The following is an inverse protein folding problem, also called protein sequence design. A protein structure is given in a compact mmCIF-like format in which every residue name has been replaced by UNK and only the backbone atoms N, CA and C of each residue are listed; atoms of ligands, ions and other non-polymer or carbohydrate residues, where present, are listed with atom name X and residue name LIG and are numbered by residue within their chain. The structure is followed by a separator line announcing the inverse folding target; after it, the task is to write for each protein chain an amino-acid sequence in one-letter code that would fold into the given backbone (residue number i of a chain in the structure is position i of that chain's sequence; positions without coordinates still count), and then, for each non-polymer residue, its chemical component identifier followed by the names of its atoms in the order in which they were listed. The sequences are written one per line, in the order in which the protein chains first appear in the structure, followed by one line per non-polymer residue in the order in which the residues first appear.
data_IF_291158989817
#
_entry.id   IF_291158989817
#
_cell.length_a   1.000
_cell.length_b   1.000
_cell.length_c   1.000
_cell.angle_alpha   90.00
_cell.angle_beta   90.00
_cell.angle_gamma   90.00
#
_symmetry.space_group_name_H-M   'P 1'
#
loop_
_entity.id
_entity.type
_entity.pdbx_description
1 polymer ?
#
# COMPACT_ATOMS: atom_id res chain seq x y z
N UNK A 1 -32.28 3.91 -1.21
CA UNK A 1 -30.97 3.65 -0.32
C UNK A 1 -30.24 4.58 -1.22
N UNK A 2 -29.81 5.49 -0.31
CA UNK A 2 -28.43 6.85 -1.10
C UNK A 2 -27.46 5.98 -1.28
N UNK A 3 -26.99 6.74 -2.86
CA UNK A 3 -25.67 5.55 -3.63
C UNK A 3 -24.86 6.43 -3.13
N UNK A 4 -23.56 5.46 -2.70
CA UNK A 4 -22.10 6.04 -2.80
C UNK A 4 -22.65 6.88 -3.66
N UNK A 5 -20.97 7.91 -3.69
CA UNK A 5 -20.77 8.98 -4.45
C UNK A 5 -19.18 8.89 -4.82
N UNK A 6 -19.12 8.53 -6.36
CA UNK A 6 -17.58 8.76 -7.23
C UNK A 6 -17.21 9.90 -7.16
N UNK A 7 -15.73 10.30 -6.78
CA UNK A 7 -15.43 11.73 -7.21
C UNK A 7 -14.19 11.66 -7.94
N UNK A 8 -13.87 12.35 -8.45
CA UNK A 8 -12.45 12.58 -8.97
C UNK A 8 -12.05 14.01 -8.92
N UNK A 9 -10.48 14.18 -8.76
CA UNK A 9 -9.27 15.64 -8.97
C UNK A 9 -8.23 15.47 -9.12
N UNK A 10 -7.63 16.41 -9.30
CA UNK A 10 -6.19 16.10 -9.60
C UNK A 10 -5.50 17.04 -8.43
N UNK A 11 -4.50 16.83 -7.53
CA UNK A 11 -3.84 17.10 -6.61
C UNK A 11 -2.19 17.49 -7.48
N UNK A 12 -2.01 18.72 -8.09
CA UNK A 12 -0.98 19.31 -8.58
C UNK A 12 -1.15 18.10 -9.83
N UNK A 13 -0.43 17.35 -10.18
CA UNK A 13 -0.04 16.11 -11.49
C UNK A 13 -0.59 14.60 -10.83
N UNK A 14 -0.81 14.55 -9.58
CA UNK A 14 -1.42 13.28 -9.36
C UNK A 14 -2.67 13.19 -9.24
N UNK A 15 -3.54 11.88 -10.33
CA UNK A 15 -4.99 12.07 -10.47
C UNK A 15 -5.61 11.21 -9.14
N UNK A 16 -6.75 11.40 -8.36
CA UNK A 16 -6.77 11.05 -7.62
C UNK A 16 -8.51 10.71 -7.67
N UNK A 17 -8.83 9.54 -7.09
CA UNK A 17 -10.39 9.38 -7.22
C UNK A 17 -11.03 8.63 -5.97
N UNK A 18 -11.98 9.11 -4.83
CA UNK A 18 -12.33 8.31 -4.02
C UNK A 18 -14.02 8.21 -4.38
N UNK A 19 -14.56 7.69 -3.25
CA UNK A 19 -16.18 7.36 -3.01
C UNK A 19 -16.47 8.25 -1.83
N UNK A 20 -17.32 8.47 -1.21
CA UNK A 20 -18.21 9.15 -0.37
C UNK A 20 -18.94 8.05 -0.25
N UNK A 21 -19.29 8.10 1.25
CA UNK A 21 -20.36 7.11 1.87
C UNK A 21 -21.74 8.30 1.86
N UNK A 22 -22.67 7.32 1.91
CA UNK A 22 -24.24 7.81 1.07
C UNK A 22 -24.71 9.29 2.00
N UNK A 23 -24.12 8.60 3.66
CA UNK A 23 -24.13 9.83 4.71
C UNK A 23 -23.67 10.08 5.84
N UNK A 24 -23.41 10.78 6.80
CA UNK A 24 -22.52 10.36 7.56
C UNK A 24 -22.90 11.49 8.51
N UNK A 25 -23.07 11.30 10.36
CA UNK A 25 -23.18 12.03 11.28
C UNK A 25 -22.19 12.13 11.55
N UNK A 26 -21.24 13.65 11.31
CA UNK A 26 -19.56 13.29 11.86
C UNK A 26 -18.40 13.34 10.79
N UNK A 27 -17.41 13.43 11.76
CA UNK A 27 -16.03 13.41 10.64
C UNK A 27 -16.04 12.08 9.83
N UNK A 28 -15.62 11.47 8.65
CA UNK A 28 -15.55 10.45 8.16
C UNK A 28 -14.02 9.66 8.43
N UNK A 29 -13.96 8.64 8.61
CA UNK A 29 -12.41 7.94 8.55
C UNK A 29 -11.99 8.12 7.32
N UNK A 30 -10.83 7.89 6.89
CA UNK A 30 -10.09 8.14 5.57
C UNK A 30 -9.18 6.71 5.50
N UNK A 31 -10.00 6.01 4.55
CA UNK A 31 -8.84 4.71 3.82
C UNK A 31 -8.37 4.73 2.62
N UNK A 32 -6.93 4.63 2.47
CA UNK A 32 -6.32 5.44 1.22
C UNK A 32 -6.24 3.88 0.93
N UNK A 33 -6.27 3.43 -0.26
CA UNK A 33 -5.50 2.02 -1.30
C UNK A 33 -5.53 1.95 -2.00
N UNK A 34 -4.40 1.88 -2.46
CA UNK A 34 -3.53 1.53 -3.50
C UNK A 34 -3.28 0.08 -4.53
N UNK A 35 -3.40 0.77 -6.01
CA UNK A 35 -2.91 -0.42 -6.68
C UNK A 35 -2.02 -1.21 -7.02
N UNK A 36 -2.04 -2.46 -7.69
CA UNK A 36 -1.07 -3.13 -7.88
C UNK A 36 -0.14 -2.28 -8.49
N UNK A 37 1.21 -2.38 -9.36
CA UNK A 37 1.97 -2.35 -10.20
C UNK A 37 1.44 -2.69 -11.43
N UNK A 38 1.36 -1.57 -12.76
CA UNK A 38 0.68 -1.84 -13.70
C UNK A 38 -0.94 -1.65 -13.27
N UNK A 39 -1.21 -1.38 -12.24
CA UNK A 39 -2.88 -0.42 -12.20
C UNK A 39 -2.64 0.37 -11.82
N UNK A 40 -4.17 1.14 -12.14
CA UNK A 40 -4.55 2.40 -11.86
C UNK A 40 -5.71 2.56 -10.91
N UNK A 41 -6.14 3.42 -10.00
CA UNK A 41 -6.32 4.31 -9.22
C UNK A 41 -8.39 3.59 -9.42
N UNK A 42 -8.39 3.18 -10.69
CA UNK A 42 -9.72 1.83 -10.76
C UNK A 42 -9.63 0.48 -10.80
N UNK A 43 -8.54 0.32 -10.74
CA UNK A 43 -7.84 -1.09 -10.29
C UNK A 43 -8.98 -1.90 -8.65
N UNK A 44 -9.40 -0.58 -8.14
CA UNK A 44 -9.29 -0.57 -6.79
C UNK A 44 -10.87 -0.32 -6.17
N UNK A 45 -11.45 0.20 -7.60
CA UNK A 45 -12.80 0.67 -7.32
C UNK A 45 -13.87 -0.11 -6.12
N UNK A 46 -13.95 -0.90 -6.75
CA UNK A 46 -15.15 -2.08 -6.27
C UNK A 46 -14.76 -1.78 -4.31
N UNK A 47 -13.33 -2.07 -4.01
CA UNK A 47 -12.88 -2.24 -2.68
C UNK A 47 -12.90 -0.61 -2.01
N UNK A 48 -13.22 0.33 -2.73
CA UNK A 48 -13.65 1.87 -2.50
C UNK A 48 -15.11 1.72 -2.01
N UNK A 49 -16.01 1.31 -3.11
CA UNK A 49 -17.12 1.14 -3.10
C UNK A 49 -17.86 0.68 -1.69
N UNK A 50 -16.67 -0.59 -1.41
CA UNK A 50 -17.36 -1.47 -0.53
C UNK A 50 -16.97 -1.07 1.00
N UNK A 51 -15.75 -0.14 1.13
CA UNK A 51 -15.13 0.91 1.80
C UNK A 51 -16.27 1.75 2.25
N UNK A 52 -17.03 2.38 1.15
CA UNK A 52 -18.16 3.50 1.37
C UNK A 52 -18.53 3.45 1.76
N UNK A 53 -19.60 1.72 1.69
CA UNK A 53 -21.10 1.24 1.95
C UNK A 53 -21.06 1.24 3.35
N UNK A 54 -19.52 0.94 3.79
CA UNK A 54 -19.49 1.09 5.81
C UNK A 54 -19.13 1.96 6.35
N UNK A 55 -19.24 3.23 5.42
CA UNK A 55 -19.14 4.80 6.28
C UNK A 55 -17.57 5.01 6.12
N UNK A 56 -16.87 4.85 5.30
CA UNK A 56 -15.24 5.14 5.11
C UNK A 56 -15.57 5.58 3.97
N UNK A 57 -14.66 6.83 4.17
CA UNK A 57 -14.08 7.64 2.86
C UNK A 57 -13.13 6.94 2.17
N UNK A 58 -13.38 5.80 1.20
CA UNK A 58 -12.50 4.95 0.30
C UNK A 58 -11.74 6.23 -0.94
N UNK A 59 -10.18 5.93 -0.61
CA UNK A 59 -9.22 7.06 -1.33
C UNK A 59 -8.39 5.84 -2.44
N UNK A 60 -7.99 6.42 -3.66
CA UNK A 60 -6.99 5.78 -4.49
C UNK A 60 -6.62 6.91 -4.95
N UNK A 61 -5.12 7.15 -5.65
CA UNK A 61 -4.17 7.63 -6.92
C UNK A 61 -3.85 6.99 -7.62
N UNK A 62 -3.02 7.41 -9.11
CA UNK A 62 -2.60 6.78 -10.19
C UNK A 62 -0.98 7.14 -9.60
N UNK A 63 -0.20 5.88 -9.82
CA UNK A 63 1.24 6.30 -9.33
C UNK A 63 1.73 6.44 -10.16
N UNK A 64 3.30 7.84 -10.23
CA UNK A 64 4.18 7.55 -11.28
C UNK A 64 3.72 6.35 -12.44
N UNK A 65 4.06 6.97 -13.76
CA UNK A 65 4.38 6.52 -14.93
C UNK A 65 2.85 4.76 -14.90
N UNK A 66 1.71 5.11 -14.18
CA UNK A 66 0.43 4.45 -14.37
C UNK A 66 -0.61 5.21 -14.06
N UNK A 67 -1.96 4.67 -15.08
CA UNK A 67 -3.17 5.15 -15.05
C UNK A 67 -2.69 6.52 -16.16
N UNK A 68 -3.49 7.65 -15.55
CA UNK A 68 -3.53 8.90 -16.38
C UNK A 68 -2.48 9.46 -16.35
N UNK A 69 -0.57 9.22 -15.35
CA UNK A 69 0.17 9.17 -15.28
C UNK A 69 1.21 8.72 -16.29
N UNK A 70 0.60 7.32 -16.96
CA UNK A 70 1.10 5.88 -17.67
C UNK A 70 1.48 6.71 -19.32
N UNK A 71 2.63 6.76 -19.77
CA UNK A 71 2.67 6.96 -21.07
C UNK A 71 2.82 5.46 -21.98
N UNK A 72 3.42 4.58 -21.49
CA UNK A 72 3.36 3.07 -21.82
C UNK A 72 2.06 2.18 -21.57
N UNK A 73 1.70 0.93 -22.21
CA UNK A 73 0.88 0.00 -22.04
C UNK A 73 1.35 -1.02 -20.23
N UNK A 74 0.31 -1.46 -19.93
CA UNK A 74 0.79 -2.19 -18.73
C UNK A 74 2.37 -3.14 -19.09
N UNK A 75 2.08 -3.86 -20.27
CA UNK A 75 3.16 -4.78 -20.68
C UNK A 75 4.07 -4.17 -21.31
N UNK A 76 4.12 -3.19 -21.53
CA UNK A 76 5.67 -2.31 -22.06
C UNK A 76 6.37 -2.03 -20.46
N UNK A 77 5.72 -1.34 -19.74
CA UNK A 77 5.87 -0.84 -18.05
C UNK A 77 6.32 -2.18 -17.56
N UNK A 78 6.19 -3.74 -17.46
CA UNK A 78 6.32 -4.74 -17.35
C UNK A 78 8.02 -4.82 -17.51
N UNK A 79 7.83 -4.92 -19.25
CA UNK A 79 8.81 -5.23 -19.79
C UNK A 79 10.22 -4.74 -19.18
N UNK A 80 9.79 -3.09 -19.39
CA UNK A 80 11.27 -2.43 -18.90
C UNK A 80 11.23 -2.43 -17.38
N UNK A 81 10.42 -2.15 -16.71
CA UNK A 81 10.56 -2.56 -15.17
C UNK A 81 11.57 -3.71 -14.90
N UNK A 82 10.88 -4.46 -14.81
CA UNK A 82 11.91 -6.19 -15.00
C UNK A 82 12.84 -6.47 -15.58
N UNK A 83 13.26 -5.82 -16.47
CA UNK A 83 14.44 -5.56 -16.77
C UNK A 83 15.97 -5.63 -16.27
N UNK A 84 15.47 -4.02 -15.61
CA UNK A 84 16.42 -3.54 -14.53
C UNK A 84 15.53 -2.98 -13.45
N UNK A 85 15.17 -3.99 -11.91
CA UNK A 85 14.48 -3.72 -11.25
C UNK A 85 14.54 -2.86 -10.20
N UNK A 86 15.68 -2.57 -9.54
CA UNK A 86 16.46 -1.18 -8.97
C UNK A 86 16.13 -0.14 -9.93
N UNK A 87 16.67 -0.21 -10.86
CA UNK A 87 17.12 1.01 -11.81
C UNK A 87 15.29 1.68 -11.92
N UNK A 88 14.38 1.26 -12.07
CA UNK A 88 13.14 1.23 -12.71
C UNK A 88 11.86 1.53 -11.33
N UNK A 89 11.81 0.43 -10.39
CA UNK A 89 11.28 0.15 -9.12
C UNK A 89 11.23 1.02 -7.99
N UNK A 90 12.44 1.23 -7.88
CA UNK A 90 12.81 2.45 -6.54
C UNK A 90 12.46 3.93 -6.69
N UNK A 91 12.61 4.61 -7.96
CA UNK A 91 12.32 5.23 -8.61
C UNK A 91 10.38 5.86 -8.23
N UNK A 92 9.64 4.75 -8.79
CA UNK A 92 8.23 4.84 -8.95
C UNK A 92 7.80 4.12 -7.26
N UNK A 93 8.27 3.26 -6.47
CA UNK A 93 7.99 3.07 -5.09
C UNK A 93 7.93 4.81 -4.73
N UNK A 94 9.26 5.30 -4.70
CA UNK A 94 9.58 6.41 -3.46
C UNK A 94 8.88 7.86 -3.87
N UNK A 95 8.64 7.84 -5.39
CA UNK A 95 7.61 9.13 -5.86
C UNK A 95 6.37 8.62 -5.00
N UNK A 96 6.00 7.49 -5.34
CA UNK A 96 4.88 7.49 -5.31
C UNK A 96 4.11 7.17 -3.48
N UNK A 97 5.10 6.64 -3.17
CA UNK A 97 5.62 6.97 -1.18
C UNK A 97 4.92 9.10 -1.19
N UNK A 98 5.18 9.55 -1.58
CA UNK A 98 5.97 10.69 -1.27
C UNK A 98 4.09 11.16 -1.83
N UNK A 99 3.57 11.08 -2.88
CA UNK A 99 2.55 11.40 -3.81
C UNK A 99 1.17 11.09 -2.16
N UNK A 100 1.49 10.00 -1.77
CA UNK A 100 0.68 9.25 -0.31
C UNK A 100 0.53 10.55 0.15
N UNK A 101 1.58 10.77 0.61
CA UNK A 101 1.99 11.86 2.08
C UNK A 101 0.97 13.10 1.42
N UNK A 102 1.58 13.38 0.23
CA UNK A 102 0.28 15.04 -0.63
C UNK A 102 -0.77 14.79 -0.68
N UNK A 103 -1.33 13.38 -1.36
CA UNK A 103 -2.92 13.03 -0.98
C UNK A 103 -3.51 12.86 0.48
N UNK A 104 -2.64 12.55 1.18
CA UNK A 104 -3.13 12.38 3.05
C UNK A 104 -3.34 14.01 2.68
N UNK A 105 -2.46 15.12 2.67
CA UNK A 105 -2.53 16.32 3.01
C UNK A 105 -3.53 17.06 2.95
N UNK A 106 -3.65 16.58 1.55
CA UNK A 106 -4.86 17.46 1.01
C UNK A 106 -6.29 16.74 1.41
N UNK A 107 -6.63 15.55 1.40
CA UNK A 107 -8.04 14.50 1.89
C UNK A 107 -7.89 15.43 3.08
N UNK A 108 -7.10 15.22 4.23
CA UNK A 108 -7.25 15.65 5.64
C UNK A 108 -7.52 17.21 5.76
N UNK A 109 -7.24 18.32 4.84
CA UNK A 109 -7.74 19.33 4.52
C UNK A 109 -8.78 19.96 3.93
N UNK A 110 -9.11 19.66 2.89
CA UNK A 110 -10.47 19.57 2.00
C UNK A 110 -11.38 18.91 2.04
N UNK A 111 -11.59 17.49 3.00
CA UNK A 111 -12.52 16.65 2.66
C UNK A 111 -12.94 16.65 4.41
N UNK A 112 -14.38 16.29 5.10
CA UNK A 112 -14.38 16.27 6.47
C UNK A 112 -14.37 14.59 6.56
N UNK A 113 -12.98 14.65 6.92
CA UNK A 113 -12.03 13.15 7.18
C UNK A 113 -11.73 13.67 8.63
N UNK A 114 -11.29 12.18 9.44
CA UNK A 114 -11.02 12.76 11.18
C UNK A 114 -8.94 12.14 10.53
N UNK A 115 -8.06 12.72 11.25
CA UNK A 115 -6.77 12.86 11.32
C UNK A 115 -5.99 11.66 11.00
N UNK A 116 -7.28 10.50 11.55
CA UNK A 116 -6.48 9.18 11.81
C UNK A 116 -6.59 8.54 10.96
N UNK A 117 -5.56 7.91 9.87
CA UNK A 117 -6.27 7.40 8.76
C UNK A 117 -5.81 6.30 8.85
N UNK A 118 -6.10 5.22 8.01
CA UNK A 118 -6.11 3.98 7.61
C UNK A 118 -5.50 3.73 5.45
N UNK A 119 -4.06 3.13 5.87
CA UNK A 119 -3.71 3.06 4.70
C UNK A 119 -3.74 1.02 4.11
N UNK A 120 -4.03 0.78 3.02
CA UNK A 120 -4.04 -0.29 2.55
C UNK A 120 -3.16 -0.46 1.24
N UNK A 121 -2.89 -1.44 0.57
CA UNK A 121 -2.34 -1.53 -0.67
C UNK A 121 -2.11 -2.91 -1.29
N UNK A 122 -2.61 -3.67 -2.72
CA UNK A 122 -2.23 -4.38 -3.30
C UNK A 122 -0.61 -4.56 -3.94
N UNK A 123 0.31 -5.64 -3.50
CA UNK A 123 1.54 -5.26 -3.96
C UNK A 123 2.66 -4.15 -4.09
N UNK A 124 2.97 -3.52 -5.03
CA UNK A 124 3.44 -2.31 -5.06
C UNK A 124 2.58 -1.20 -4.13
N UNK A 125 1.00 -1.53 -4.43
CA UNK A 125 0.46 -0.37 -3.40
C UNK A 125 0.64 -0.90 -1.83
N UNK A 126 0.56 -1.95 -1.55
CA UNK A 126 1.26 -2.32 -0.07
C UNK A 126 2.72 -2.11 0.15
N UNK A 127 3.79 -2.11 -0.46
CA UNK A 127 4.92 -1.63 -0.31
C UNK A 127 4.99 -0.23 0.50
N UNK A 128 4.20 0.51 -0.66
CA UNK A 128 3.99 2.44 -0.28
C UNK A 128 3.31 2.64 0.76
N UNK A 129 2.15 1.59 0.99
CA UNK A 129 1.73 2.14 2.23
C UNK A 129 2.01 1.46 3.62
N UNK A 130 2.88 0.49 3.49
CA UNK A 130 3.72 0.77 4.39
C UNK A 130 5.17 1.77 4.67
N UNK A 131 5.94 1.61 3.56
CA UNK A 131 7.06 2.99 3.76
C UNK A 131 6.31 4.43 4.03
N UNK A 132 5.49 4.65 3.70
CA UNK A 132 4.00 5.89 3.70
C UNK A 132 4.23 5.84 5.56
N UNK A 133 3.68 5.25 5.98
CA UNK A 133 2.95 4.42 7.51
C UNK A 133 4.53 5.18 8.48
N UNK A 134 5.66 5.06 8.16
CA UNK A 134 7.25 5.37 8.55
C UNK A 134 6.67 6.82 8.38
N UNK A 135 6.34 7.53 7.85
CA UNK A 135 6.57 8.79 7.29
C UNK A 135 5.67 9.82 8.24
N UNK A 136 4.21 9.40 7.86
CA UNK A 136 3.00 9.58 8.35
C UNK A 136 2.56 9.63 9.65
N UNK A 137 2.80 10.22 10.82
CA UNK A 137 2.33 10.18 12.01
C UNK A 137 0.91 10.06 12.20
N UNK A 138 -0.02 10.30 11.16
CA UNK A 138 -1.67 10.20 11.36
C UNK A 138 -1.86 8.91 10.93
N UNK A 139 -1.36 7.64 10.34
CA UNK A 139 -1.65 6.79 9.97
C UNK A 139 -1.57 5.87 11.07
N UNK A 140 -2.79 5.19 11.50
CA UNK A 140 -2.47 4.28 12.71
C UNK A 140 -2.39 2.48 12.37
N UNK A 141 -2.98 2.49 11.19
CA UNK A 141 -3.10 1.07 10.80
C UNK A 141 -3.01 0.68 8.90
N UNK A 142 -1.92 -0.15 8.48
CA UNK A 142 -1.66 -0.73 7.40
C UNK A 142 -2.41 -1.99 7.40
N UNK A 143 -2.98 -2.17 6.42
CA UNK A 143 -2.85 -3.57 5.57
C UNK A 143 -2.39 -3.87 4.57
N UNK A 144 -1.17 -4.47 3.80
CA UNK A 144 -0.59 -4.84 2.75
C UNK A 144 -0.72 -6.37 2.31
N UNK A 145 -1.43 -6.19 1.41
CA UNK A 145 -1.83 -7.71 0.73
C UNK A 145 -0.44 -7.95 -0.48
N UNK A 146 0.03 -8.88 -0.30
CA UNK A 146 0.91 -9.35 -1.43
C UNK A 146 2.30 -8.82 -1.61
N UNK A 147 2.50 -8.00 -0.23
CA UNK A 147 4.02 -6.61 -0.38
C UNK A 147 4.64 -6.76 0.67
N UNK A 148 5.91 -6.06 0.46
CA UNK A 148 7.06 -6.51 1.76
C UNK A 148 7.45 -5.10 2.13
N UNK A 149 8.37 -5.23 3.34
CA UNK A 149 8.70 -4.02 3.45
C UNK A 149 10.48 -3.91 2.99
N UNK A 150 10.69 -4.81 2.46
CA UNK A 150 11.80 -4.67 1.76
C UNK A 150 12.23 -4.93 0.06
N UNK A 151 12.56 -3.40 0.17
CA UNK A 151 12.22 -2.94 -1.57
C UNK A 151 13.62 -3.77 -2.16
N UNK A 152 14.61 -4.26 -1.38
CA UNK A 152 15.71 -4.86 -2.42
C UNK A 152 14.99 -6.57 -2.93
N UNK A 153 14.20 -6.83 -1.85
CA UNK A 153 13.43 -8.35 -2.40
C UNK A 153 13.79 -9.32 -3.00
N UNK A 154 14.63 -10.16 -2.14
CA UNK A 154 16.28 -11.26 -2.46
C UNK A 154 15.11 -12.58 -2.39
N UNK A 155 15.66 -12.80 -3.94
CA UNK A 155 15.07 -14.30 -4.59
C UNK A 155 13.50 -13.65 -5.25
N UNK A 156 13.38 -12.57 -5.31
CA UNK A 156 12.22 -12.02 -6.52
C UNK A 156 12.32 -12.80 -7.93
N UNK A 157 10.95 -14.13 -7.88
CA UNK A 157 11.00 -14.44 -9.41
C UNK A 157 9.60 -13.64 -10.09
N UNK A 158 10.02 -13.72 -11.67
CA UNK A 158 8.97 -13.11 -12.42
C UNK A 158 7.17 -13.64 -12.00
N UNK A 159 6.30 -12.79 -12.16
CA UNK A 159 5.40 -13.13 -11.85
C UNK A 159 4.31 -13.84 -12.49
N UNK A 160 4.93 -13.99 -13.77
CA UNK A 160 4.32 -14.62 -14.85
C UNK A 160 5.00 -16.23 -15.59
N UNK A 161 6.35 -16.49 -15.04
CA UNK A 161 7.20 -17.17 -14.99
C UNK A 161 8.08 -17.30 -13.77
N UNK A 162 7.46 -18.27 -12.56
CA UNK A 162 7.98 -18.71 -11.39
C UNK A 162 9.12 -19.30 -11.47
N UNK A 163 9.59 -19.47 -12.64
CA UNK A 163 11.39 -20.60 -12.73
C UNK A 163 12.06 -19.60 -13.12
N UNK A 164 11.47 -18.01 -13.44
CA UNK A 164 12.87 -17.42 -13.75
C UNK A 164 12.80 -16.00 -12.48
N UNK A 165 14.05 -15.68 -11.85
CA UNK A 165 14.58 -14.62 -11.12
C UNK A 165 14.67 -13.32 -12.03
N UNK A 166 13.84 -11.94 -11.34
CA UNK A 166 13.97 -11.02 -11.94
C UNK A 166 15.22 -10.22 -11.80
N UNK A 167 15.76 -9.71 -12.92
CA UNK A 167 16.98 -8.83 -13.05
C UNK A 167 16.82 -8.05 -12.10
N UNK A 168 17.47 -7.69 -10.75
CA UNK A 168 17.13 -6.71 -10.30
C UNK A 168 18.43 -5.23 -10.44
N UNK A 169 18.99 -5.63 -11.04
CA UNK A 169 20.39 -4.48 -12.33
C UNK A 169 20.86 -3.78 -11.22
N UNK A 170 21.12 -3.01 -11.35
CA UNK A 170 21.67 -1.87 -10.62
C UNK A 170 21.35 -0.28 -10.22
N UNK A 171 20.83 0.06 -9.72
CA UNK A 171 20.17 1.67 -9.42
C UNK A 171 20.97 2.55 -10.00
N UNK A 172 20.15 3.57 -10.25
CA UNK A 172 20.43 4.79 -10.43
C UNK A 172 20.89 5.70 -9.23
N UNK A 173 21.72 6.76 -9.25
CA UNK A 173 21.91 7.18 -7.78
C UNK A 173 20.09 8.30 -7.70
N UNK A 174 19.47 8.36 -8.40
CA UNK A 174 18.39 8.78 -7.95
C UNK A 174 17.34 7.71 -7.76
N UNK A 175 17.37 6.55 -7.89
CA UNK A 175 16.60 5.32 -7.48
C UNK A 175 17.57 4.57 -6.14
N UNK A 176 18.67 5.26 -5.25
CA UNK A 176 19.35 4.60 -4.04
C UNK A 176 19.10 5.78 -3.69
N UNK A 177 18.84 6.64 -3.72
CA UNK A 177 18.22 8.07 -2.98
C UNK A 177 16.79 7.28 -2.38
N UNK A 178 16.31 7.12 -2.79
CA UNK A 178 14.76 6.84 -2.61
C UNK A 178 14.69 5.85 -1.80
N UNK A 179 15.17 4.25 -2.19
CA UNK A 179 16.01 3.39 -1.36
C UNK A 179 16.67 3.65 -0.16
N UNK A 180 17.55 4.50 0.05
CA UNK A 180 18.07 5.05 1.07
C UNK A 180 17.21 5.63 2.01
N UNK A 181 16.63 6.41 1.49
CA UNK A 181 15.43 7.46 2.35
C UNK A 181 14.02 6.67 2.44
N UNK A 182 13.66 5.82 1.81
CA UNK A 182 12.29 5.55 2.44
C UNK A 182 11.78 4.17 2.27
N UNK A 183 12.90 2.95 2.23
CA UNK A 183 13.02 1.42 2.38
C UNK A 183 12.65 1.39 3.68
N UNK A 184 11.27 0.71 3.72
CA UNK A 184 10.92 0.52 6.16
C UNK A 184 11.86 -0.34 6.35
N UNK A 185 12.77 -1.33 5.47
CA UNK A 185 13.29 -2.62 6.35
C UNK A 185 14.90 -1.62 6.95
N UNK A 186 15.38 -0.92 6.68
CA UNK A 186 16.42 0.36 6.75
C UNK A 186 16.10 1.12 7.53
N UNK A 187 14.88 1.55 8.19
CA UNK A 187 14.41 2.22 8.42
C UNK A 187 13.41 1.94 10.12
N UNK A 188 14.11 0.82 11.12
CA UNK A 188 12.78 0.45 11.72
C UNK A 188 12.46 1.78 13.17
N UNK A 189 13.03 2.41 13.25
CA UNK A 189 13.01 3.25 14.26
C UNK A 189 11.49 4.34 13.71
N UNK A 190 11.14 4.50 12.64
CA UNK A 190 10.27 5.01 12.29
C UNK A 190 8.95 4.48 12.62
N UNK A 191 9.22 2.90 12.97
CA UNK A 191 7.90 2.16 13.43
C UNK A 191 7.97 1.99 14.87
N UNK A 192 8.50 2.56 15.43
CA UNK A 192 8.24 2.36 17.39
C UNK A 192 7.64 3.42 17.55
N UNK A 193 6.64 2.96 17.04
CA UNK A 193 5.31 3.84 18.18
C UNK A 193 3.79 3.19 17.58
N UNK A 194 2.59 3.82 18.42
CA UNK A 194 1.49 3.07 18.97
C UNK A 194 1.32 2.87 16.88
N UNK A 195 1.04 2.11 16.20
CA UNK A 195 0.22 1.61 14.95
C UNK A 195 0.49 0.00 14.70
N UNK A 196 -0.64 -0.13 13.91
CA UNK A 196 -0.44 -1.70 13.51
C UNK A 196 -0.09 -2.06 11.59
N UNK A 197 0.39 -2.79 11.41
CA UNK A 197 0.69 -3.47 10.17
C UNK A 197 0.09 -4.98 10.24
N UNK A 198 -0.86 -5.03 8.96
CA UNK A 198 -0.72 -6.19 8.94
C UNK A 198 -0.99 -6.60 7.54
N UNK A 199 0.34 -7.79 7.37
CA UNK A 199 0.68 -8.15 5.93
C UNK A 199 -0.34 -9.52 5.80
N UNK A 200 -0.73 -9.41 4.46
CA UNK A 200 -1.53 -10.69 3.98
C UNK A 200 -0.80 -11.66 2.95
N UNK A 201 0.24 -12.59 3.22
CA UNK A 201 1.00 -13.38 2.78
C UNK A 201 0.69 -14.07 1.55
N UNK A 202 1.30 -14.47 0.21
CA UNK A 202 0.25 -15.61 -0.26
C UNK A 202 1.15 -16.73 -0.05
N UNK A 203 1.03 -17.63 0.38
CA UNK A 203 1.84 -18.84 0.54
C UNK A 203 2.49 -19.27 -0.29
N UNK A 204 2.00 -19.50 -1.37
CA UNK A 204 2.99 -19.59 -2.77
C UNK A 204 3.41 -18.40 -3.58
N UNK A 205 3.37 -17.14 -2.77
CA UNK A 205 4.02 -16.07 -4.05
C UNK A 205 5.72 -15.95 -3.78
N UNK A 206 6.11 -16.24 -4.81
CA UNK A 206 8.01 -16.37 -5.35
C UNK A 206 8.00 -14.52 -5.26
N UNK A 207 6.91 -14.27 -6.04
CA UNK A 207 7.43 -12.79 -6.74
C UNK A 207 7.68 -11.64 -5.35
N UNK A 208 6.91 -12.00 -4.34
CA UNK A 208 6.90 -10.95 -3.31
C UNK A 208 7.40 -12.45 -1.98
N UNK A 209 8.47 -12.85 -1.58
CA UNK A 209 8.51 -13.73 -0.67
C UNK A 209 8.15 -13.17 0.29
N UNK A 210 7.58 -14.35 1.75
CA UNK A 210 7.06 -13.33 2.55
C UNK A 210 8.22 -13.46 3.62
N UNK A 211 9.24 -13.83 3.64
CA UNK A 211 10.21 -13.57 4.22
C UNK A 211 11.15 -12.41 4.56
N UNK A 212 10.75 -10.84 3.36
CA UNK A 212 10.59 -9.61 3.93
C UNK A 212 9.77 -9.23 5.50
N UNK A 213 8.06 -9.85 4.75
CA UNK A 213 7.51 -9.37 5.91
C UNK A 213 7.92 -10.01 7.64
N UNK A 214 8.10 -11.54 7.63
CA UNK A 214 8.86 -12.06 8.69
C UNK A 214 10.32 -11.56 9.39
N UNK A 215 11.01 -10.85 8.63
CA UNK A 215 12.33 -10.11 8.92
C UNK A 215 12.44 -8.75 9.78
N UNK A 216 10.92 -8.18 8.93
CA UNK A 216 10.58 -6.94 9.51
C UNK A 216 9.91 -6.78 10.76
N UNK A 217 9.27 -7.86 11.17
CA UNK A 217 8.30 -8.28 12.52
C UNK A 217 9.38 -9.02 13.13
N UNK A 218 10.17 -9.51 13.25
CA UNK A 218 11.20 -10.07 13.88
C UNK A 218 11.84 -8.84 14.40
N UNK A 219 12.60 -8.01 13.22
CA UNK A 219 13.57 -7.13 13.55
C UNK A 219 12.94 -5.60 14.32
N UNK A 220 11.53 -5.69 14.23
CA UNK A 220 11.04 -4.81 14.82
C UNK A 220 10.32 -5.39 16.41
N UNK A 221 10.53 -6.62 16.37
CA UNK A 221 10.62 -7.15 17.81
C UNK A 221 11.44 -6.85 18.64
N UNK A 222 12.43 -7.28 18.11
CA UNK A 222 14.16 -6.96 18.27
C UNK A 222 14.66 -5.67 19.20
N UNK A 223 14.34 -4.50 18.40
CA UNK A 223 14.40 -3.20 19.36
C UNK A 223 13.75 -2.75 20.84
N UNK A 224 12.56 -3.70 21.09
CA UNK A 224 12.38 -4.07 22.63
C UNK A 224 10.73 -3.07 22.54
N UNK A 225 10.53 -2.65 21.44
CA UNK A 225 9.07 -1.31 21.30
C UNK A 225 8.13 -2.49 21.30
N UNK A 226 6.90 -2.21 22.14
CA UNK A 226 6.21 -2.78 22.43
C UNK A 226 4.75 -1.88 21.80
N UNK A 227 4.63 -0.70 21.10
CA UNK A 227 3.95 0.27 20.87
C UNK A 227 3.26 -0.39 19.51
N UNK A 228 3.96 -0.91 18.22
CA UNK A 228 3.63 -1.52 16.76
C UNK A 228 3.44 -2.74 17.09
N UNK A 229 2.30 -3.31 16.52
CA UNK A 229 1.75 -4.52 16.22
C UNK A 229 2.15 -5.06 14.47
N UNK A 230 3.14 -5.86 14.64
CA UNK A 230 3.37 -6.35 13.05
C UNK A 230 2.36 -7.45 12.94
N UNK A 231 1.60 -7.87 11.90
CA UNK A 231 0.78 -9.74 12.36
C UNK A 231 1.10 -9.59 11.04
N UNK A 232 1.80 -10.85 10.45
CA UNK A 232 1.88 -11.91 9.12
C UNK A 232 0.63 -12.62 8.98
N UNK A 233 0.08 -12.70 8.11
CA UNK A 233 -1.21 -14.02 8.05
C UNK A 233 -0.79 -14.32 6.31
N UNK A 234 -1.14 -15.75 6.58
CA UNK A 234 -0.40 -16.58 5.21
C UNK A 234 -2.16 -16.60 4.68
N UNK A 235 -2.41 -16.60 3.14
CA UNK A 235 -3.72 -16.82 2.17
C UNK A 235 -3.37 -18.24 1.90
N UNK A 236 -3.77 -19.00 2.12
CA UNK A 236 -3.71 -20.34 2.43
C UNK A 236 -3.57 -20.90 -0.13
N UNK A 237 -2.91 -21.61 -0.67
CA UNK A 237 -2.85 -21.32 -1.92
C UNK A 237 -2.32 -20.25 -2.89
N UNK A 238 -2.06 -18.88 -2.48
CA UNK A 238 -2.28 -17.70 -3.06
C UNK A 238 -1.06 -17.57 -3.41
N UNK A 239 -0.54 -17.66 -4.92
CA UNK A 239 0.41 -17.46 -5.43
C UNK A 239 -0.26 -15.63 -5.91
N UNK A 240 1.03 -14.51 -6.30
CA UNK A 240 0.97 -13.25 -6.41
C UNK A 240 0.08 -13.02 -7.60
N UNK A 241 0.16 -13.45 -8.70
CA UNK A 241 -1.32 -13.31 -9.99
C UNK A 241 -2.42 -13.82 -9.55
N UNK A 242 -2.64 -14.59 -8.36
CA UNK A 242 -3.89 -14.85 -8.15
C UNK A 242 -4.67 -13.71 -7.18
N UNK A 243 -4.03 -12.60 -7.00
CA UNK A 243 -4.75 -11.34 -6.10
C UNK A 243 -5.58 -10.71 -7.51
N UNK A 244 -5.58 -11.08 -8.32
CA UNK A 244 -5.97 -10.57 -9.23
C UNK A 244 -7.98 -10.92 -9.07
N UNK A 245 -8.03 -12.48 -8.44
CA UNK A 245 -9.73 -12.64 -7.97
C UNK A 245 -9.44 -12.11 -6.18
N UNK A 246 -10.20 -10.87 -6.48
CA UNK A 246 -10.23 -10.26 -5.06
C UNK A 246 -11.04 -11.01 -4.41
N UNK A 247 -11.42 -12.12 -4.23
CA UNK A 247 -12.31 -12.88 -3.50
C UNK A 247 -11.53 -13.31 -2.79
N UNK A 248 -10.75 -13.93 -2.71
CA UNK A 248 -9.63 -14.99 -1.91
C UNK A 248 -8.79 -13.87 -0.97
N UNK A 249 -8.78 -12.43 -0.93
CA UNK A 249 -7.98 -11.59 -0.06
C UNK A 249 -8.67 -10.66 0.35
N UNK A 250 -9.77 -9.94 -0.45
CA UNK A 250 -10.45 -8.67 -0.08
C UNK A 250 -11.44 -8.89 1.41
N UNK A 251 -11.99 -10.20 1.47
CA UNK A 251 -12.67 -10.34 3.04
C UNK A 251 -11.48 -10.15 3.90
N UNK A 252 -11.25 -10.39 3.87
CA UNK A 252 -9.76 -10.51 5.18
C UNK A 252 -9.10 -9.37 5.25
N UNK A 253 -8.97 -8.97 4.27
CA UNK A 253 -7.98 -7.54 4.30
C UNK A 253 -9.09 -6.27 4.41
N UNK A 254 -10.06 -6.37 4.28
CA UNK A 254 -11.49 -5.33 4.52
C UNK A 254 -11.60 -5.46 6.10
N UNK A 255 -11.85 -7.38 6.76
CA UNK A 255 -11.83 -6.91 8.12
C UNK A 255 -11.09 -6.38 8.93
N UNK A 256 -9.95 -6.33 8.58
CA UNK A 256 -8.65 -5.96 8.94
C UNK A 256 -8.51 -4.40 9.15
N UNK A 257 -8.83 -3.74 8.46
CA UNK A 257 -9.25 -2.27 7.30
C UNK A 257 -9.83 -1.77 8.42
N UNK A 258 -11.14 -1.90 8.57
CA UNK A 258 -12.31 -1.58 9.04
C UNK A 258 -12.41 -1.86 10.67
N UNK A 259 -11.41 -2.82 10.84
CA UNK A 259 -11.24 -2.93 12.76
C UNK A 259 -11.74 -1.67 13.46
N UNK A 260 -12.17 -1.89 14.48
CA UNK A 260 -12.08 -0.92 15.84
C UNK A 260 -10.85 -0.09 16.21
N UNK A 261 -10.34 1.19 15.84
CA UNK A 261 -9.37 1.48 16.95
C UNK A 261 -9.20 0.75 17.81
N UNK A 262 -7.81 0.25 18.40
CA UNK A 262 -7.43 -0.30 20.42
C UNK A 262 -7.86 0.49 20.93
N UNK A 263 -8.63 -0.02 22.40
CA UNK A 263 -9.16 1.34 23.14
C UNK A 263 -7.82 2.34 23.52
N UNK A 264 -6.78 1.91 23.86
CA UNK A 264 -5.42 2.75 23.97
C UNK A 264 -4.98 3.85 23.07
N UNK A 265 -5.70 3.63 22.05
CA UNK A 265 -5.48 4.80 20.60
C UNK A 265 -6.69 5.62 20.63
N UNK A 266 -7.52 5.31 20.98
CA UNK A 266 -9.13 6.68 21.46
C UNK A 266 -9.13 7.46 22.32
N UNK A 267 -8.79 7.44 23.23
CA UNK A 267 -8.11 8.29 24.39
C UNK A 267 -7.36 9.79 24.58
N UNK A 268 -6.69 9.99 23.15
CA UNK A 268 -5.87 10.94 22.73
C UNK A 268 -6.44 12.06 21.65
#
# INVERSE_FOLDING_TARGET
MSRTQIRKTRIGDVPVLWVEPAASAGKRELILFLPSFGGSKEQVLDQLQDLASRGFVGMSFDPPEHGERGAESPKELFTRVFSSFRRYMWPILGQTTLDCLRVIEWATSSLDVDSRIRLGGLSMGGDVAVAAAGLEGRVGRVVAVVATPDWLRPGMHDPFDVTKLINQGDSTTYGKFFYDTLNPAGHLGRYEREFEINFLCGELDKHIPPDGALNFQRSLAATGSKAARINVEFIAQLAHMDVRDSSRWWPRCREQLVAPWPLAWTAR
#
